data_IF_045110065372
#
_entry.id   IF_045110065372
#
_cell.length_a   1.000
_cell.length_b   1.000
_cell.length_c   1.000
_cell.angle_alpha   90.00
_cell.angle_beta   90.00
_cell.angle_gamma   90.00
#
_symmetry.space_group_name_H-M   'P 1'
#
loop_
_entity.id
_entity.type
_entity.pdbx_description
1 polymer ?
#
# COMPACT_ATOMS: atom_id res chain seq x y z
N UNK A 1 34.54 -25.71 -38.34
CA UNK A 1 33.35 -25.76 -38.01
C UNK A 1 33.92 -24.96 -36.75
N UNK A 2 33.72 -23.35 -36.56
CA UNK A 2 34.47 -23.02 -35.17
C UNK A 2 32.95 -23.11 -33.81
N UNK A 3 33.48 -23.99 -33.02
CA UNK A 3 32.57 -24.20 -32.01
C UNK A 3 32.89 -22.83 -31.09
N UNK A 4 32.02 -21.79 -30.91
CA UNK A 4 31.72 -20.86 -30.43
C UNK A 4 31.08 -21.23 -28.80
N UNK A 5 32.08 -20.87 -27.87
CA UNK A 5 31.39 -21.88 -26.79
C UNK A 5 30.93 -20.39 -26.04
N UNK A 6 29.90 -21.14 -25.31
CA UNK A 6 28.86 -20.47 -25.14
C UNK A 6 29.65 -19.35 -23.90
N UNK A 7 29.16 -18.54 -23.98
CA UNK A 7 29.66 -17.44 -22.56
C UNK A 7 29.35 -17.79 -21.05
N UNK A 8 30.26 -17.66 -20.05
CA UNK A 8 29.81 -18.37 -18.91
C UNK A 8 28.54 -17.39 -18.39
N UNK A 9 28.15 -18.69 -17.32
CA UNK A 9 26.63 -17.93 -17.03
C UNK A 9 27.05 -16.56 -15.93
N UNK A 10 26.37 -15.89 -15.73
CA UNK A 10 26.67 -14.38 -14.84
C UNK A 10 26.78 -14.72 -13.44
N UNK A 11 27.74 -14.27 -13.10
CA UNK A 11 27.29 -14.77 -11.15
C UNK A 11 26.28 -13.97 -11.02
N UNK A 12 25.63 -14.62 -10.02
CA UNK A 12 24.57 -14.81 -8.90
C UNK A 12 24.29 -13.39 -8.65
N UNK A 13 23.87 -12.36 -8.88
CA UNK A 13 23.46 -11.25 -8.37
C UNK A 13 23.05 -11.02 -6.79
N UNK A 14 23.80 -10.91 -5.59
CA UNK A 14 23.67 -11.43 -4.14
C UNK A 14 23.68 -10.18 -3.68
N UNK A 15 22.32 -10.14 -3.03
CA UNK A 15 22.49 -9.05 -1.71
C UNK A 15 23.52 -9.17 -0.40
N UNK A 16 23.32 -7.84 0.34
CA UNK A 16 24.40 -7.96 1.68
C UNK A 16 24.24 -9.45 2.53
N UNK A 17 22.91 -10.31 2.72
CA UNK A 17 22.61 -11.19 3.51
C UNK A 17 22.81 -12.25 2.33
N UNK A 18 23.64 -12.13 1.44
CA UNK A 18 23.82 -13.24 0.35
C UNK A 18 22.41 -14.57 -0.61
N UNK A 19 21.79 -12.97 -0.02
CA UNK A 19 20.30 -14.09 -1.04
C UNK A 19 20.34 -13.41 -2.39
N UNK A 20 19.55 -14.44 -3.33
CA UNK A 20 19.61 -13.94 -5.14
C UNK A 20 18.30 -12.95 -4.76
N UNK A 21 17.67 -12.26 -5.67
CA UNK A 21 16.29 -11.82 -6.09
C UNK A 21 15.47 -12.64 -6.11
N UNK A 22 15.88 -13.88 -6.99
CA UNK A 22 14.50 -14.66 -6.93
C UNK A 22 13.80 -15.41 -5.41
N UNK A 23 14.71 -14.71 -4.98
CA UNK A 23 14.16 -15.14 -3.12
C UNK A 23 13.43 -14.60 -2.81
N UNK A 24 13.06 -13.28 -3.12
CA UNK A 24 12.11 -12.12 -3.27
C UNK A 24 11.32 -12.35 -3.76
N UNK A 25 10.65 -13.36 -4.90
CA UNK A 25 9.99 -13.25 -5.59
C UNK A 25 8.49 -14.31 -5.34
N UNK A 26 7.41 -14.38 -6.00
CA UNK A 26 6.60 -15.19 -5.67
C UNK A 26 5.68 -15.49 -6.37
N UNK A 27 4.62 -16.05 -6.45
CA UNK A 27 4.18 -16.53 -8.22
C UNK A 27 3.87 -15.71 -9.30
N UNK A 28 3.72 -16.10 -10.27
CA UNK A 28 3.18 -15.45 -11.21
C UNK A 28 1.82 -14.72 -10.79
N UNK A 29 1.68 -13.27 -11.56
CA UNK A 29 0.10 -12.18 -11.39
C UNK A 29 -0.30 -12.79 -12.04
N UNK A 30 -1.52 -12.60 -11.45
CA UNK A 30 -2.83 -12.91 -12.39
C UNK A 30 -3.72 -11.90 -12.31
N UNK A 31 -3.37 -10.50 -12.08
CA UNK A 31 -4.06 -9.15 -12.21
C UNK A 31 -4.01 -8.84 -13.71
N UNK A 32 -4.68 -7.97 -14.08
CA UNK A 32 -4.93 -7.40 -15.62
C UNK A 32 -3.54 -7.29 -16.07
N UNK A 33 -3.17 -6.84 -17.71
CA UNK A 33 -2.32 -6.32 -17.39
C UNK A 33 -2.14 -4.97 -17.89
N UNK A 34 -1.06 -4.23 -17.77
CA UNK A 34 -0.82 -2.88 -17.20
C UNK A 34 -1.30 -1.77 -15.59
N UNK A 35 -1.74 -3.03 -14.75
CA UNK A 35 -2.31 -2.92 -13.14
C UNK A 35 -1.51 -2.16 -12.70
N UNK A 36 -1.31 -0.97 -12.26
CA UNK A 36 -0.60 -0.73 -11.20
C UNK A 36 0.28 -0.86 -10.30
N UNK A 37 -1.02 -2.36 -9.88
CA UNK A 37 -0.62 -3.04 -8.47
C UNK A 37 0.62 -4.14 -8.63
N UNK A 38 1.31 -4.17 -10.06
CA UNK A 38 2.10 -5.24 -10.50
C UNK A 38 3.34 -4.65 -10.38
N UNK A 39 3.04 -2.94 -10.58
CA UNK A 39 4.54 -2.04 -10.19
C UNK A 39 4.74 -1.94 -8.95
N UNK A 40 3.70 -1.85 -7.89
CA UNK A 40 3.86 -2.04 -6.51
C UNK A 40 4.51 -3.25 -5.64
N UNK A 41 3.93 -4.47 -6.42
CA UNK A 41 4.51 -5.59 -5.82
C UNK A 41 6.12 -5.96 -6.24
N UNK A 42 6.49 -5.46 -7.76
CA UNK A 42 8.11 -5.37 -7.98
C UNK A 42 8.80 -4.53 -7.44
N UNK A 43 8.01 -2.99 -6.96
CA UNK A 43 9.06 -2.28 -5.86
C UNK A 43 9.04 -2.80 -4.45
N UNK A 44 8.12 -3.80 -3.80
CA UNK A 44 8.15 -4.47 -2.75
C UNK A 44 9.64 -5.60 -2.91
N UNK A 45 9.56 -6.28 -3.59
CA UNK A 45 10.70 -7.07 -4.03
C UNK A 45 12.24 -6.61 -4.04
N UNK A 46 12.01 -5.57 -5.31
CA UNK A 46 13.36 -4.79 -4.83
C UNK A 46 13.81 -3.98 -3.67
N UNK A 47 12.91 -3.69 -2.64
CA UNK A 47 13.32 -3.12 -1.59
C UNK A 47 13.53 -3.60 -0.61
N UNK A 48 12.56 -4.91 -0.67
CA UNK A 48 12.78 -5.73 0.38
C UNK A 48 14.73 -6.35 0.47
N UNK A 49 14.77 -6.79 -1.06
CA UNK A 49 16.46 -7.27 -1.56
C UNK A 49 17.34 -6.46 -1.52
N UNK A 50 17.39 -5.18 -2.04
CA UNK A 50 18.36 -4.05 -1.69
C UNK A 50 18.40 -3.74 -0.16
N UNK A 51 17.45 -3.67 0.68
CA UNK A 51 17.27 -3.51 2.24
C UNK A 51 17.88 -5.13 3.16
N UNK A 52 18.43 -6.15 2.18
CA UNK A 52 18.88 -7.36 2.81
C UNK A 52 18.08 -7.61 3.73
N UNK A 53 16.78 -7.92 3.78
CA UNK A 53 15.66 -8.07 5.07
C UNK A 53 15.58 -9.42 4.34
N UNK A 54 15.43 -10.81 4.98
CA UNK A 54 15.27 -12.10 4.79
C UNK A 54 13.80 -12.07 4.91
N UNK A 55 12.84 -12.59 3.76
CA UNK A 55 11.67 -13.23 3.74
C UNK A 55 11.42 -13.55 5.15
N UNK A 56 11.51 -14.52 5.18
CA UNK A 56 10.91 -15.12 6.47
C UNK A 56 10.68 -14.49 8.05
N UNK A 57 11.63 -12.97 7.97
CA UNK A 57 11.61 -12.10 9.17
C UNK A 57 9.77 -11.33 8.37
N UNK A 58 9.29 -11.54 7.27
CA UNK A 58 8.11 -10.29 6.92
C UNK A 58 6.87 -11.35 6.89
N UNK A 59 5.99 -11.09 7.38
CA UNK A 59 4.35 -11.10 7.47
C UNK A 59 3.53 -10.17 6.90
N UNK A 60 2.91 -10.96 5.77
CA UNK A 60 2.04 -10.53 4.48
C UNK A 60 0.38 -11.01 5.27
N UNK A 61 -0.10 -9.74 5.14
CA UNK A 61 -1.45 -9.63 5.24
C UNK A 61 -2.23 -8.95 4.28
N UNK A 62 -3.39 -9.26 3.89
CA UNK A 62 -4.58 -9.04 2.94
C UNK A 62 -5.47 -9.23 3.58
N UNK A 63 -6.63 -8.46 2.89
CA UNK A 63 -8.15 -8.55 2.80
C UNK A 63 -9.11 -9.55 1.35
N UNK A 64 -10.01 -8.23 1.15
CA UNK A 64 -10.61 -9.51 -0.23
C UNK A 64 -10.03 -7.90 -1.34
N UNK A 65 -9.86 -8.75 -2.81
CA UNK A 65 -9.93 -7.44 -3.79
C UNK A 65 -8.83 -8.17 -4.33
N UNK A 66 -8.77 -7.40 -5.94
CA UNK A 66 -7.65 -7.02 -6.49
C UNK A 66 -6.14 -7.30 -5.79
N UNK A 67 -6.34 -6.14 -5.10
CA UNK A 67 -5.02 -6.00 -4.57
C UNK A 67 -4.51 -7.02 -3.64
N UNK A 68 -5.32 -7.79 -2.78
CA UNK A 68 -5.49 -8.43 -1.86
C UNK A 68 -4.81 -10.05 -2.20
N UNK A 69 -4.42 -9.92 -4.03
CA UNK A 69 -3.30 -10.90 -4.61
C UNK A 69 -2.20 -10.71 -4.91
N UNK A 70 -2.03 -9.38 -4.52
CA UNK A 70 -0.37 -9.00 -4.53
C UNK A 70 0.60 -9.84 -3.52
N UNK A 71 -0.11 -10.13 -1.95
CA UNK A 71 0.78 -10.94 -1.48
C UNK A 71 1.45 -12.36 -1.99
N UNK A 72 1.05 -12.96 -2.93
CA UNK A 72 0.80 -14.01 -3.26
C UNK A 72 1.80 -13.73 -4.59
N UNK A 73 2.59 -12.46 -4.52
CA UNK A 73 3.88 -12.21 -6.30
C UNK A 73 4.74 -11.42 -5.71
N UNK A 74 4.63 -11.71 -4.38
CA UNK A 74 6.60 -11.46 -3.52
C UNK A 74 6.87 -11.93 -2.43
N UNK A 75 7.99 -12.21 -2.01
CA UNK A 75 7.98 -12.83 -0.52
C UNK A 75 7.63 -14.36 -0.71
N UNK A 76 7.71 -15.09 -1.76
CA UNK A 76 7.21 -16.23 -1.02
C UNK A 76 7.53 -17.01 0.02
N UNK A 77 8.66 -16.57 0.42
CA UNK A 77 9.05 -17.61 2.00
C UNK A 77 8.85 -16.81 3.13
N UNK A 78 8.19 -15.94 3.05
CA UNK A 78 7.57 -15.21 4.31
C UNK A 78 6.32 -15.94 4.92
N UNK A 79 5.82 -15.20 5.94
CA UNK A 79 4.41 -15.80 6.52
C UNK A 79 3.38 -15.30 5.47
N UNK A 80 2.37 -15.90 5.78
CA UNK A 80 0.72 -15.09 4.56
C UNK A 80 -0.15 -15.19 5.20
N UNK A 81 -1.21 -14.07 5.34
CA UNK A 81 -2.09 -14.42 6.42
C UNK A 81 -3.12 -13.78 4.90
N UNK A 82 -4.62 -14.35 4.54
CA UNK A 82 -5.19 -13.50 3.63
C UNK A 82 -6.18 -13.91 4.43
N UNK A 83 -7.25 -12.57 5.27
CA UNK A 83 -8.16 -12.45 6.02
C UNK A 83 -9.61 -12.15 5.18
N UNK A 84 -10.56 -11.92 6.04
CA UNK A 84 -11.99 -11.08 5.57
C UNK A 84 -11.90 -9.96 5.07
N UNK A 85 -12.78 -9.94 4.47
CA UNK A 85 -13.20 -8.52 4.33
C UNK A 85 -13.36 -7.55 4.94
N UNK A 86 -12.29 -6.38 4.52
CA UNK A 86 -11.97 -4.80 5.47
C UNK A 86 -11.38 -5.43 6.95
N UNK A 87 -10.73 -6.94 7.04
CA UNK A 87 -10.45 -7.03 8.52
C UNK A 87 -8.42 -7.64 8.20
N UNK A 88 -7.86 -6.72 7.43
CA UNK A 88 -6.36 -7.15 7.68
C UNK A 88 -6.01 -6.17 8.47
N UNK A 89 -6.30 -5.08 9.25
CA UNK A 89 -5.85 -4.52 9.93
C UNK A 89 -5.96 -4.48 11.52
N UNK A 90 -7.28 -5.43 11.25
CA UNK A 90 -7.15 -6.42 12.85
C UNK A 90 -6.15 -7.71 12.76
N UNK A 91 -6.04 -8.19 11.82
CA UNK A 91 -4.98 -9.32 11.73
C UNK A 91 -3.77 -9.00 11.47
N UNK A 92 -3.03 -8.13 11.04
CA UNK A 92 -2.03 -7.42 11.19
C UNK A 92 -1.64 -7.11 12.98
N UNK A 93 -2.74 -6.68 13.55
CA UNK A 93 -2.59 -6.01 14.83
C UNK A 93 -2.49 -7.33 15.31
N UNK A 94 -3.49 -8.47 15.23
CA UNK A 94 -2.92 -9.59 16.29
C UNK A 94 -1.50 -10.60 16.05
N UNK A 95 -0.90 -10.29 14.87
CA UNK A 95 0.57 -10.97 14.14
C UNK A 95 1.18 -10.02 14.86
N UNK A 96 1.41 -8.68 15.31
CA UNK A 96 2.44 -8.17 15.54
C UNK A 96 2.24 -8.47 17.36
N UNK A 97 1.31 -8.53 17.99
CA UNK A 97 0.97 -8.95 19.36
C UNK A 97 1.02 -10.27 19.61
N UNK A 98 1.38 -11.40 18.45
CA UNK A 98 2.11 -12.74 18.90
C UNK A 98 3.35 -12.90 18.57
N UNK A 99 3.90 -12.13 17.73
CA UNK A 99 5.59 -11.67 17.29
C UNK A 99 6.28 -10.29 16.86
N UNK A 100 6.60 -9.90 17.89
CA UNK A 100 7.01 -8.03 17.60
C UNK A 100 8.26 -8.58 16.63
N UNK A 101 8.75 -9.70 16.38
CA UNK A 101 10.06 -9.87 15.69
C UNK A 101 9.93 -9.70 14.09
N UNK A 102 8.73 -9.86 13.56
CA UNK A 102 8.20 -9.70 12.44
C UNK A 102 7.61 -8.24 11.59
N UNK A 103 8.13 -8.44 10.86
CA UNK A 103 7.88 -7.12 10.06
C UNK A 103 6.33 -7.29 9.41
N UNK A 104 5.58 -6.93 10.11
CA UNK A 104 3.70 -6.99 9.70
C UNK A 104 3.60 -5.98 8.29
N UNK A 105 3.22 -6.47 7.17
CA UNK A 105 2.87 -5.60 5.92
C UNK A 105 1.94 -6.13 5.51
N UNK A 106 0.91 -4.94 5.39
CA UNK A 106 -0.49 -5.25 4.89
C UNK A 106 -0.43 -4.61 3.40
N UNK A 107 -1.27 -5.32 2.19
CA UNK A 107 -1.46 -5.26 1.45
C UNK A 107 -2.44 -4.86 1.23
N UNK A 108 -3.32 -3.89 0.63
CA UNK A 108 -4.94 -4.01 0.39
C UNK A 108 -5.50 -3.09 -0.48
N UNK A 109 -6.68 -3.13 -1.16
CA UNK A 109 -7.72 -1.94 -1.70
C UNK A 109 -7.97 -1.01 -0.58
N UNK A 110 -8.42 0.16 -1.64
CA UNK A 110 -9.22 1.58 -0.76
C UNK A 110 -10.31 0.99 -0.37
N UNK A 111 -11.78 0.02 -1.07
CA UNK A 111 -12.58 -0.58 -0.82
C UNK A 111 -12.66 -1.37 0.03
N UNK A 112 -11.51 -2.25 0.21
CA UNK A 112 -11.81 -2.90 2.07
C UNK A 112 -11.00 -2.41 2.81
N UNK A 113 -9.89 -1.45 2.58
CA UNK A 113 -9.47 -0.64 3.75
C UNK A 113 -10.40 0.93 4.32
N UNK A 114 -10.90 1.54 3.42
CA UNK A 114 -11.73 3.08 3.92
C UNK A 114 -13.64 2.66 3.67
N UNK A 115 -13.85 1.36 2.65
CA UNK A 115 -15.03 1.21 2.86
C UNK A 115 -15.46 0.17 4.10
N UNK A 116 -15.15 -1.53 3.78
CA UNK A 116 -15.32 -2.27 4.76
C UNK A 116 -14.91 -2.16 6.15
N UNK A 117 -13.59 -1.73 6.12
CA UNK A 117 -12.55 -1.83 6.94
C UNK A 117 -12.02 -0.58 8.00
N UNK A 118 -12.82 0.34 7.35
CA UNK A 118 -12.76 1.67 8.30
C UNK A 118 -12.55 1.79 9.64
N UNK A 119 -13.32 1.36 9.80
CA UNK A 119 -13.30 1.33 11.76
C UNK A 119 -12.15 0.72 12.16
N UNK A 120 -11.87 -0.19 11.54
CA UNK A 120 -10.63 -1.41 12.41
C UNK A 120 -9.30 -0.96 11.52
N UNK A 121 -9.16 -0.03 10.56
CA UNK A 121 -8.55 0.72 10.43
C UNK A 121 -7.56 2.28 11.18
N UNK A 122 -8.96 2.58 11.14
CA UNK A 122 -9.01 4.05 12.36
C UNK A 122 -8.35 3.45 13.80
N UNK A 123 -9.05 2.21 13.92
CA UNK A 123 -8.56 1.97 15.29
C UNK A 123 -7.05 1.37 15.12
N UNK A 124 -6.44 1.09 14.05
CA UNK A 124 -4.78 0.21 14.07
C UNK A 124 -4.05 1.86 14.27
N UNK A 125 -4.62 2.60 13.28
CA UNK A 125 -4.07 3.97 13.25
C UNK A 125 -3.67 4.52 14.54
N UNK A 126 -4.99 5.13 15.57
CA UNK A 126 -4.89 5.38 16.66
C UNK A 126 -4.09 4.71 17.56
N UNK A 127 -3.82 3.68 17.74
CA UNK A 127 -2.48 2.70 18.61
C UNK A 127 -1.14 2.73 17.89
N UNK A 128 -1.17 3.11 16.97
CA UNK A 128 0.10 3.07 15.95
C UNK A 128 0.68 2.05 16.47
N UNK A 129 0.22 0.96 15.84
CA UNK A 129 0.13 -0.82 15.28
C UNK A 129 1.00 -0.28 14.63
N UNK A 130 2.58 -0.80 15.18
CA UNK A 130 3.90 -0.97 13.87
C UNK A 130 3.91 -1.83 12.80
N UNK A 131 3.41 -1.52 11.62
CA UNK A 131 2.93 -2.23 10.67
C UNK A 131 2.85 -1.30 8.96
N UNK A 132 3.29 -2.09 7.93
CA UNK A 132 3.67 -1.40 6.61
C UNK A 132 2.34 -1.55 6.18
N UNK A 133 1.32 -0.48 6.14
CA UNK A 133 0.27 -0.52 5.47
C UNK A 133 -0.09 0.10 4.17
N UNK A 134 0.23 -0.55 2.95
CA UNK A 134 0.46 -0.03 1.71
C UNK A 134 -1.61 0.02 1.40
N UNK A 135 -1.82 0.84 0.93
CA UNK A 135 -3.37 1.04 -0.02
C UNK A 135 -3.22 0.69 -1.26
N UNK A 136 -3.14 -0.06 -2.32
CA UNK A 136 -3.29 0.19 -3.68
C UNK A 136 -5.06 0.62 -3.95
N UNK A 137 -4.90 1.90 -4.40
CA UNK A 137 -5.84 2.92 -4.46
C UNK A 137 -6.50 2.90 -5.87
N UNK A 138 -7.28 2.87 -6.23
CA UNK A 138 -7.48 2.71 -7.90
C UNK A 138 -9.41 3.54 -7.96
N UNK A 139 -9.88 3.86 -7.01
CA UNK A 139 -10.95 4.24 -6.34
C UNK A 139 -12.37 3.14 -6.38
N UNK A 140 -11.80 2.08 -7.15
CA UNK A 140 -12.85 0.94 -7.35
C UNK A 140 -13.07 -0.62 -6.57
N UNK A 141 -13.96 -1.56 -6.25
CA UNK A 141 -13.75 -2.80 -6.42
C UNK A 141 -13.49 -3.52 -7.64
N UNK A 142 -12.59 -3.59 -8.45
CA UNK A 142 -11.99 -4.29 -9.62
C UNK A 142 -12.08 -5.64 -9.64
N UNK A 143 -12.88 -6.55 -8.36
CA UNK A 143 -12.51 -7.97 -8.54
C UNK A 143 -14.42 -7.61 -9.06
N UNK A 144 -15.38 -7.07 -8.28
CA UNK A 144 -16.36 -7.52 -8.55
C UNK A 144 -17.27 -6.94 -9.67
N UNK A 145 -16.44 -6.53 -10.36
CA UNK A 145 -16.56 -5.70 -12.10
C UNK A 145 -16.97 -4.24 -11.46
N UNK A 146 -16.81 -3.16 -10.56
CA UNK A 146 -16.35 -2.08 -10.69
C UNK A 146 -16.91 -1.10 -9.55
N UNK A 147 -17.77 -1.64 -8.64
CA UNK A 147 -18.29 -0.88 -7.86
C UNK A 147 -17.38 0.40 -7.60
N UNK A 148 -18.26 1.72 -7.14
CA UNK A 148 -17.54 2.27 -6.57
C UNK A 148 -16.97 2.28 -5.00
N UNK A 149 -15.69 2.58 -4.47
CA UNK A 149 -15.26 2.90 -3.40
C UNK A 149 -15.31 3.78 -2.56
N UNK A 150 -15.12 4.09 -1.51
CA UNK A 150 -15.11 5.10 -0.47
C UNK A 150 -14.08 6.08 -0.97
N UNK A 151 -13.47 5.57 -1.84
CA UNK A 151 -11.92 6.88 -2.40
C UNK A 151 -12.59 7.34 -3.83
N UNK A 152 -13.79 6.56 -4.09
CA UNK A 152 -14.34 6.87 -5.30
C UNK A 152 -14.21 9.04 -5.60
N UNK A 153 -13.53 9.12 -6.69
CA UNK A 153 -14.22 10.89 -7.02
C UNK A 153 -15.14 11.30 -7.16
N UNK A 154 -15.63 12.12 -6.80
CA UNK A 154 -17.02 12.83 -7.49
C UNK A 154 -17.28 12.86 -9.03
N UNK A 155 -18.40 11.82 -9.31
CA UNK A 155 -18.49 12.37 -11.09
C UNK A 155 -17.79 11.21 -11.67
N UNK A 156 -16.94 10.27 -11.50
CA UNK A 156 -16.41 8.13 -11.45
C UNK A 156 -17.73 8.16 -11.83
N UNK A 157 -17.82 7.31 -12.87
CA UNK A 157 -19.13 6.55 -13.32
C UNK A 157 -19.00 5.47 -13.44
N UNK A 158 -19.64 4.23 -13.16
CA UNK A 158 -19.87 2.75 -13.30
C UNK A 158 -20.14 2.67 -15.09
N UNK A 159 -19.90 1.09 -15.36
CA UNK A 159 -20.14 0.79 -16.72
C UNK A 159 -21.79 1.25 -16.74
N UNK A 160 -22.83 1.11 -15.70
CA UNK A 160 -24.15 0.92 -15.87
C UNK A 160 -24.49 2.57 -16.08
N UNK A 161 -23.40 3.81 -16.18
CA UNK A 161 -23.88 4.99 -15.82
C UNK A 161 -24.23 5.75 -14.94
N UNK A 162 -24.24 4.91 -13.87
CA UNK A 162 -24.34 5.61 -12.69
C UNK A 162 -23.09 6.33 -12.24
N UNK A 163 -23.00 7.79 -11.23
CA UNK A 163 -22.26 8.36 -11.10
C UNK A 163 -22.21 8.56 -9.40
N UNK A 164 -20.89 8.86 -9.31
CA UNK A 164 -20.54 8.88 -7.90
C UNK A 164 -20.91 9.99 -7.54
N UNK A 165 -21.68 10.41 -6.72
CA UNK A 165 -22.48 11.71 -5.96
C UNK A 165 -21.87 12.03 -4.58
N UNK A 166 -20.93 11.19 -3.70
CA UNK A 166 -20.59 11.01 -2.46
C UNK A 166 -18.61 11.85 -2.91
N UNK A 167 -18.44 12.74 -1.33
CA UNK A 167 -17.14 13.28 -1.64
C UNK A 167 -16.10 11.59 -0.96
N UNK A 168 -14.85 11.55 -2.05
CA UNK A 168 -13.87 10.47 -1.21
C UNK A 168 -13.95 10.72 0.00
N UNK A 169 -13.49 9.93 0.77
CA UNK A 169 -12.34 9.21 2.30
C UNK A 169 -10.74 9.40 1.34
N UNK A 170 -10.41 10.34 2.14
CA UNK A 170 -8.41 10.33 1.73
C UNK A 170 -8.10 9.90 2.64
N UNK A 171 -7.27 8.46 2.90
CA UNK A 171 -6.74 7.41 3.38
C UNK A 171 -5.43 8.36 3.99
N UNK A 172 -5.04 9.37 3.53
CA UNK A 172 -3.58 10.24 4.36
C UNK A 172 -4.28 10.76 4.97
N UNK A 173 -5.06 12.10 5.31
CA UNK A 173 -6.18 12.98 6.33
C UNK A 173 -6.29 12.04 7.26
N UNK A 174 -7.12 10.80 7.03
CA UNK A 174 -7.34 9.70 8.16
C UNK A 174 -5.73 8.94 8.80
N UNK A 175 -5.09 9.34 8.26
CA UNK A 175 -3.65 8.64 8.64
C UNK A 175 -3.07 9.64 9.58
N UNK A 176 -2.91 10.69 9.14
CA UNK A 176 -2.63 11.99 10.10
C UNK A 176 -3.55 12.12 10.93
N UNK A 177 -4.70 12.56 10.74
CA UNK A 177 -5.65 12.89 12.38
C UNK A 177 -5.58 11.24 13.05
N UNK A 178 -6.31 10.39 12.64
CA UNK A 178 -5.71 9.16 13.78
C UNK A 178 -4.41 8.99 14.37
N UNK A 179 -3.34 9.11 14.40
CA UNK A 179 -2.25 9.42 14.59
C UNK A 179 -1.30 8.37 13.99
N UNK A 180 -1.25 7.62 12.59
CA UNK A 180 -0.68 6.90 11.77
C UNK A 180 1.11 8.03 12.53
N UNK A 181 2.09 7.10 12.71
CA UNK A 181 3.40 7.97 12.49
C UNK A 181 4.06 8.32 11.25
N UNK A 182 3.70 7.30 10.45
CA UNK A 182 4.29 7.95 8.76
C UNK A 182 3.18 7.85 7.72
N UNK A 183 3.06 8.67 7.07
CA UNK A 183 1.99 8.73 6.27
C UNK A 183 2.25 9.15 5.13
N UNK A 184 2.49 8.57 3.92
CA UNK A 184 3.20 9.20 2.42
C UNK A 184 1.88 8.72 1.48
N UNK A 185 2.05 9.10 0.81
CA UNK A 185 1.25 9.09 -0.64
C UNK A 185 2.44 9.23 -1.75
N UNK A 186 1.53 7.90 -3.11
CA UNK A 186 2.58 7.75 -4.34
C UNK A 186 1.76 7.45 -5.48
N UNK A 187 2.02 7.29 -6.47
CA UNK A 187 1.75 6.94 -7.47
C UNK A 187 2.49 5.39 -8.33
N UNK A 188 1.87 4.67 -8.31
CA UNK A 188 1.99 3.30 -8.97
C UNK A 188 3.01 3.33 -10.27
N UNK A 189 2.83 4.77 -11.25
CA UNK A 189 3.75 5.03 -12.03
C UNK A 189 5.28 5.77 -11.84
N UNK A 190 5.72 6.05 -10.95
CA UNK A 190 6.49 6.51 -10.47
C UNK A 190 7.57 5.61 -9.15
N UNK A 191 8.00 4.81 -10.24
CA UNK A 191 8.64 3.86 -9.60
C UNK A 191 9.65 4.05 -8.21
N UNK A 192 10.35 5.24 -8.37
CA UNK A 192 11.63 5.65 -7.49
C UNK A 192 10.93 6.04 -6.16
N UNK A 193 9.66 7.15 -6.66
CA UNK A 193 9.12 7.31 -5.51
C UNK A 193 8.01 6.44 -4.51
N UNK A 194 7.63 5.37 -5.47
CA UNK A 194 7.16 4.12 -4.59
C UNK A 194 8.38 3.26 -3.79
N UNK A 195 9.34 3.09 -4.21
CA UNK A 195 10.35 2.47 -4.11
C UNK A 195 11.34 3.28 -2.34
N UNK A 196 11.53 4.99 -2.75
CA UNK A 196 11.39 5.22 -1.52
C UNK A 196 11.09 5.48 -0.35
N UNK A 197 9.59 5.83 -0.79
CA UNK A 197 8.63 5.40 -0.03
C UNK A 197 8.00 4.33 0.91
N UNK A 198 8.54 3.00 0.49
CA UNK A 198 8.47 1.85 1.26
C UNK A 198 9.67 1.28 2.04
N UNK A 199 10.88 2.14 1.36
CA UNK A 199 12.20 1.60 2.19
C UNK A 199 12.15 2.64 3.20
N UNK A 200 11.64 3.64 3.57
CA UNK A 200 11.07 4.82 4.37
C UNK A 200 10.28 3.85 5.43
N UNK A 201 9.19 3.47 5.05
CA UNK A 201 8.06 2.79 5.61
C UNK A 201 8.52 1.37 6.46
N UNK A 202 9.60 0.42 5.89
CA UNK A 202 10.58 -0.75 6.32
C UNK A 202 11.23 -0.19 7.27
N UNK A 203 11.91 1.15 7.43
CA UNK A 203 12.60 1.37 8.30
C UNK A 203 12.20 2.13 9.60
N UNK A 204 11.03 2.56 9.25
CA UNK A 204 10.10 3.03 10.10
C UNK A 204 9.60 2.27 11.90
N UNK A 205 9.46 2.71 12.67
CA UNK A 205 9.38 1.88 13.84
C UNK A 205 7.83 2.58 14.25
N UNK A 206 6.46 2.16 13.32
CA UNK A 206 5.61 2.32 14.26
C UNK A 206 4.25 1.89 13.09
N UNK A 207 3.38 3.05 12.99
CA UNK A 207 2.03 2.94 11.70
C UNK A 207 2.77 3.73 10.46
N UNK A 208 2.87 2.79 9.72
CA UNK A 208 3.17 3.42 7.88
C UNK A 208 1.86 3.35 7.45
N UNK A 209 1.26 4.05 7.03
CA UNK A 209 0.29 4.43 5.69
C UNK A 209 0.54 4.62 4.27
N UNK A 210 0.83 3.87 3.64
CA UNK A 210 1.26 4.39 2.20
C UNK A 210 0.11 4.24 1.18
N UNK A 211 -0.77 5.01 0.87
CA UNK A 211 -1.64 5.65 -0.09
C UNK A 211 -1.06 5.60 -1.49
N UNK A 212 -1.06 4.35 -2.45
CA UNK A 212 -0.63 4.12 -3.50
C UNK A 212 -1.31 4.24 -4.84
N UNK A 213 -1.38 5.31 -5.65
CA UNK A 213 -2.76 5.43 -6.60
C UNK A 213 -2.09 4.85 -7.84
N UNK A 214 -3.05 3.86 -8.01
CA UNK A 214 -2.73 2.58 -8.61
C UNK A 214 -4.04 2.22 -9.50
N UNK A 215 -4.30 3.34 -10.73
CA UNK A 215 -5.16 3.20 -11.85
C UNK A 215 -5.28 1.36 -12.13
N UNK A 216 -6.98 1.25 -12.37
CA UNK A 216 -7.27 0.25 -12.96
C UNK A 216 -7.46 0.15 -14.44
N UNK A 217 -6.93 -1.11 -15.09
CA UNK A 217 -7.25 -0.55 -16.70
C UNK A 217 -8.57 -1.35 -17.47
N UNK A 218 -9.12 -1.93 -16.01
CA UNK A 218 -10.46 -2.61 -16.63
C UNK A 218 -11.57 -2.37 -16.70
N UNK A 219 -12.13 -1.13 -15.36
CA UNK A 219 -13.56 -0.83 -15.07
C UNK A 219 -13.59 0.94 -15.32
N UNK A 220 -12.97 1.42 -16.12
CA UNK A 220 -13.17 2.88 -16.34
C UNK A 220 -13.56 3.08 -17.91
N UNK A 221 -13.21 2.27 -19.13
CA UNK A 221 -12.83 2.00 -19.99
C UNK A 221 -14.65 2.03 -21.10
N UNK A 222 -15.34 2.80 -20.61
CA UNK A 222 -16.69 2.62 -21.75
C UNK A 222 -17.51 3.14 -22.34
N UNK A 223 -18.07 3.25 -23.34
CA UNK A 223 -18.76 4.36 -23.96
C UNK A 223 -20.22 4.74 -23.07
N UNK A 224 -19.54 6.32 -23.24
CA UNK A 224 -20.37 6.87 -22.16
C UNK A 224 -19.66 8.13 -21.03
N UNK A 225 -18.37 7.51 -20.91
CA UNK A 225 -17.58 8.51 -19.94
C UNK A 225 -17.11 9.64 -20.77
N UNK A 226 -16.54 10.94 -20.97
CA UNK A 226 -16.09 11.72 -21.24
C UNK A 226 -14.62 11.25 -21.33
N UNK A 227 -13.92 10.13 -21.25
CA UNK A 227 -12.86 9.88 -20.81
C UNK A 227 -12.98 8.34 -21.93
N UNK A 228 -14.09 8.03 -21.91
CA UNK A 228 -13.64 6.72 -23.22
C UNK A 228 -12.95 6.61 -24.26
N UNK A 229 -12.58 5.72 -25.15
CA UNK A 229 -11.63 5.22 -26.15
C UNK A 229 -12.72 6.20 -27.19
N UNK A 230 -14.12 5.86 -27.59
CA UNK A 230 -15.22 6.46 -28.47
C UNK A 230 -15.40 7.41 -28.21
N UNK A 231 -15.14 8.54 -27.08
CA UNK A 231 -15.57 9.92 -26.87
C UNK A 231 -14.25 10.57 -27.70
N UNK A 232 -13.07 10.24 -27.17
CA UNK A 232 -12.00 11.33 -27.36
C UNK A 232 -11.63 10.99 -29.14
N UNK A 233 -11.72 10.06 -29.69
CA UNK A 233 -11.76 9.15 -31.35
C UNK A 233 -13.10 10.68 -32.40
N UNK A 234 -14.30 11.02 -31.35
CA UNK A 234 -15.07 11.60 -32.16
C UNK A 234 -14.91 13.17 -31.61
N UNK A 235 -14.40 13.12 -30.97
CA UNK A 235 -13.69 15.26 -29.94
C UNK A 235 -12.24 15.34 -30.57
N UNK A 236 -11.68 14.71 -31.65
CA UNK A 236 -10.33 14.91 -31.46
C UNK A 236 -10.19 16.38 -31.72
N UNK A 237 -9.70 17.20 -31.10
CA UNK A 237 -9.03 18.54 -31.45
C UNK A 237 -7.37 18.42 -31.34
N UNK A 238 -6.59 18.77 -32.78
CA UNK A 238 -5.40 18.41 -32.83
C UNK A 238 -4.95 19.33 -31.49
N UNK A 239 -4.69 19.10 -30.40
CA UNK A 239 -3.83 20.34 -29.39
C UNK A 239 -2.67 18.55 -29.06
N UNK A 240 -1.44 18.57 -30.11
CA UNK A 240 -0.43 17.91 -29.47
C UNK A 240 -0.28 16.41 -28.99
N UNK A 241 0.82 16.27 -29.51
CA UNK A 241 1.26 14.62 -29.30
C UNK A 241 0.39 14.12 -27.99
N UNK A 242 -0.16 13.40 -27.92
CA UNK A 242 -0.93 12.86 -26.28
C UNK A 242 -0.03 11.06 -26.49
N UNK A 243 0.85 11.20 -25.86
CA UNK A 243 1.56 9.75 -25.44
C UNK A 243 0.50 8.57 -24.68
N UNK A 244 0.02 7.89 -25.93
CA UNK A 244 -0.54 7.18 -25.34
C UNK A 244 -0.24 5.96 -25.22
N UNK A 245 -0.43 5.53 -23.48
CA UNK A 245 -0.21 4.85 -22.90
C UNK A 245 -1.34 3.45 -23.13
N UNK A 246 -0.89 2.32 -24.05
CA UNK A 246 -1.76 0.97 -24.12
C UNK A 246 -2.03 0.25 -22.84
N UNK A 247 -3.34 -0.42 -22.28
CA UNK A 247 -3.85 -0.75 -21.56
C UNK A 247 -2.92 -1.61 -20.89
N UNK A 248 -2.04 -2.25 -22.07
CA UNK A 248 -1.35 -3.56 -21.62
C UNK A 248 0.15 -3.05 -21.08
N UNK A 249 0.49 -1.85 -21.38
CA UNK A 249 1.84 -1.06 -20.46
C UNK A 249 1.85 -0.54 -18.90
N UNK A 250 2.38 -0.41 -18.55
CA UNK A 250 2.45 0.40 -17.13
C UNK A 250 2.20 1.98 -17.72
N UNK A 251 1.63 2.34 -16.75
CA UNK A 251 2.09 4.22 -16.41
C UNK A 251 3.59 4.06 -15.76
N UNK A 252 4.13 4.73 -16.32
CA UNK A 252 5.78 5.14 -16.01
C UNK A 252 5.96 7.20 -16.31
N UNK A 253 6.49 7.37 -14.84
CA UNK A 253 6.41 8.98 -15.01
C UNK A 253 7.78 9.33 -14.13
N UNK A 254 8.49 10.63 -14.49
CA UNK A 254 9.35 10.72 -13.41
C UNK A 254 9.18 12.19 -13.46
N UNK A 255 9.80 12.67 -11.73
CA UNK A 255 8.98 13.83 -11.74
C UNK A 255 10.12 14.34 -10.64
N UNK A 256 10.44 15.42 -10.87
CA UNK A 256 11.19 16.57 -10.34
C UNK A 256 10.92 17.06 -8.75
N UNK A 257 11.29 17.40 -8.02
CA UNK A 257 10.75 18.41 -6.67
C UNK A 257 9.72 19.53 -6.80
N UNK A 258 8.63 19.32 -6.38
CA UNK A 258 7.51 20.31 -6.30
C UNK A 258 7.07 20.80 -7.88
N UNK A 259 7.36 19.55 -8.44
CA UNK A 259 6.59 19.65 -10.33
C UNK A 259 5.64 19.19 -10.15
N UNK A 260 4.50 19.98 -10.96
CA UNK A 260 3.33 19.09 -11.30
C UNK A 260 3.13 18.73 -12.83
N UNK A 261 2.58 17.60 -12.84
CA UNK A 261 2.28 16.74 -13.98
C UNK A 261 1.25 15.99 -14.01
N UNK A 262 0.78 16.18 -14.85
CA UNK A 262 -0.41 15.74 -15.66
C UNK A 262 0.01 14.07 -15.92
N UNK A 263 -0.65 13.52 -15.32
CA UNK A 263 -0.96 12.11 -16.10
C UNK A 263 -1.63 11.35 -16.42
N UNK A 264 -1.80 10.81 -18.10
CA UNK A 264 -3.07 10.38 -18.89
C UNK A 264 -2.93 8.85 -18.27
N UNK A 265 -4.24 7.94 -17.24
CA UNK A 265 -4.62 7.03 -17.17
C UNK A 265 -4.81 5.97 -18.46
N UNK A 266 -4.93 4.91 -18.40
CA UNK A 266 -5.29 3.83 -19.37
C UNK A 266 -7.05 4.17 -20.00
N UNK A 267 -7.81 4.80 -18.93
CA UNK A 267 -9.16 5.00 -19.52
C UNK A 267 -9.32 6.16 -20.17
N UNK A 268 -8.56 6.97 -20.11
CA UNK A 268 -8.60 8.38 -20.88
C UNK A 268 -8.35 9.87 -19.62
N UNK A 269 -8.39 8.90 -18.55
CA UNK A 269 -8.86 9.99 -17.68
C UNK A 269 -7.40 10.92 -17.24
N UNK A 270 -7.49 12.41 -16.49
CA UNK A 270 -6.28 12.58 -16.13
C UNK A 270 -5.63 12.51 -14.46
N UNK A 271 -4.85 12.70 -14.12
CA UNK A 271 -4.50 12.25 -13.20
C UNK A 271 -3.29 13.95 -12.48
N UNK A 272 -3.70 14.94 -12.12
CA UNK A 272 -2.69 15.65 -11.74
C UNK A 272 -1.93 15.86 -10.28
N UNK A 273 -0.82 14.81 -10.62
CA UNK A 273 0.35 14.90 -9.35
C UNK A 273 0.83 16.04 -9.18
N UNK A 274 1.16 16.31 -7.60
CA UNK A 274 2.37 17.45 -7.28
C UNK A 274 3.79 16.32 -6.51
N UNK A 275 4.52 16.74 -6.84
CA UNK A 275 5.42 16.03 -5.70
C UNK A 275 5.79 17.49 -4.96
N UNK A 276 6.16 16.88 -3.41
CA UNK A 276 6.42 17.60 -2.28
C UNK A 276 7.56 18.19 -2.66
N UNK A 277 7.77 19.56 -2.60
CA UNK A 277 9.06 20.33 -2.23
C UNK A 277 10.11 19.87 -1.33
N UNK A 278 11.53 20.35 -1.40
CA UNK A 278 12.38 19.98 -0.86
C UNK A 278 12.40 20.86 0.64
N UNK A 279 11.54 21.88 0.50
CA UNK A 279 11.32 22.52 1.87
C UNK A 279 10.28 22.13 2.55
N UNK A 280 9.29 20.84 2.30
CA UNK A 280 8.29 21.08 3.03
C UNK A 280 8.82 19.91 4.21
N UNK A 281 8.47 20.78 5.60
CA UNK A 281 8.45 19.91 6.45
C UNK A 281 7.37 18.84 7.27
N UNK A 282 7.69 17.73 6.40
CA UNK A 282 6.85 16.60 7.14
C UNK A 282 6.68 15.99 8.40
N UNK A 283 7.32 16.95 9.56
CA UNK A 283 7.16 16.44 10.86
C UNK A 283 5.90 17.57 11.12
N UNK A 284 5.59 18.83 10.52
CA UNK A 284 4.05 19.52 10.90
C UNK A 284 3.03 18.63 10.33
N UNK A 285 2.48 18.69 11.82
CA UNK A 285 1.27 18.10 11.61
C UNK A 285 0.34 19.04 10.56
N UNK A 286 -0.08 19.85 11.26
CA UNK A 286 -0.79 21.29 10.74
C UNK A 286 -0.33 21.42 9.39
N UNK A 287 0.85 21.93 8.75
CA UNK A 287 1.40 21.69 7.49
C UNK A 287 1.08 20.73 6.34
N UNK A 288 0.48 19.30 7.19
CA UNK A 288 0.63 18.12 5.96
C UNK A 288 -0.72 18.24 5.81
N UNK A 289 -1.68 18.26 6.85
CA UNK A 289 -3.22 18.97 6.65
C UNK A 289 -3.50 19.95 5.86
N UNK A 290 -2.57 20.90 6.07
CA UNK A 290 -3.59 22.26 4.83
C UNK A 290 -2.57 21.97 3.36
N UNK A 291 -1.28 21.30 3.50
CA UNK A 291 -0.97 20.94 2.17
C UNK A 291 -2.08 19.96 1.38
N UNK A 292 -2.19 19.28 1.97
CA UNK A 292 -3.02 18.25 1.25
C UNK A 292 -4.59 18.97 0.74
N UNK A 293 -5.36 19.80 1.58
CA UNK A 293 -6.53 20.62 1.90
C UNK A 293 -6.19 21.66 -0.02
N UNK A 294 -4.83 22.39 0.56
CA UNK A 294 -4.71 23.45 -0.70
C UNK A 294 -4.24 22.89 -1.97
N UNK A 295 -3.93 20.76 -2.16
CA UNK A 295 -3.77 20.15 -3.45
C UNK A 295 -5.23 20.23 -3.83
N UNK A 296 -6.07 19.81 -3.30
CA UNK A 296 -7.57 19.47 -3.43
C UNK A 296 -8.08 20.93 -4.18
N UNK A 297 -7.46 21.97 -3.95
CA UNK A 297 -8.07 23.49 -3.88
C UNK A 297 -8.13 23.93 -5.67
N UNK A 298 -6.79 22.83 -5.99
CA UNK A 298 -6.15 23.14 -7.32
C UNK A 298 -6.32 22.30 -8.63
N UNK A 299 -6.78 20.92 -7.59
CA UNK A 299 -7.24 19.62 -8.64
C UNK A 299 -5.57 18.86 -8.86
N UNK A 300 -5.00 18.69 -7.60
CA UNK A 300 -3.88 18.21 -7.26
C UNK A 300 -3.56 17.28 -6.35
N UNK A 301 -2.90 15.83 -6.61
CA UNK A 301 -3.03 14.89 -5.85
C UNK A 301 -1.53 14.78 -5.42
N UNK A 302 -1.39 15.29 -4.14
CA UNK A 302 0.40 15.29 -3.69
C UNK A 302 1.05 14.39 -3.01
N UNK A 303 2.13 14.30 -3.85
CA UNK A 303 2.67 12.83 -3.48
C UNK A 303 4.29 13.02 -2.72
N UNK A 304 4.96 12.03 -1.73
CA UNK A 304 6.03 12.25 -0.94
C UNK A 304 5.25 11.74 0.22
N UNK A 305 6.07 11.90 1.14
CA UNK A 305 6.17 11.52 3.06
C UNK A 305 5.54 12.81 3.00
N UNK A 306 4.14 13.07 3.50
CA UNK A 306 3.28 14.19 3.59
C UNK A 306 3.46 14.02 5.35
N UNK A 307 3.94 13.38 6.03
CA UNK A 307 3.58 13.16 7.75
C UNK A 307 4.90 11.95 8.28
N UNK A 308 5.61 12.51 9.24
CA UNK A 308 5.75 11.38 10.08
C UNK A 308 6.09 12.08 11.35
N UNK A 309 6.24 11.37 12.61
CA UNK A 309 6.65 11.39 14.12
C UNK A 309 7.50 10.55 14.20
N UNK A 310 8.40 10.92 14.44
CA UNK A 310 9.85 10.17 15.18
C UNK A 310 9.93 9.72 16.35
N UNK A 311 9.83 8.39 17.09
CA UNK A 311 9.97 8.12 18.37
C UNK A 311 8.64 7.94 19.14
N UNK A 312 7.24 7.78 18.18
CA UNK A 312 5.98 7.61 18.78
C UNK A 312 6.28 6.61 19.58
N UNK A 313 5.39 6.44 20.58
CA UNK A 313 5.38 4.85 21.02
C UNK A 313 4.24 4.30 20.41
N UNK A 314 4.67 2.89 20.35
CA UNK A 314 3.78 2.29 19.41
C UNK A 314 2.94 1.30 20.62
N UNK A 315 1.49 0.53 20.01
CA UNK A 315 1.15 -0.61 20.34
C UNK A 315 1.48 -1.59 21.77
N UNK A 316 2.70 -2.18 20.69
CA UNK A 316 3.67 -2.94 21.55
C UNK A 316 4.61 -2.36 22.70
N UNK A 317 4.76 -0.92 22.69
CA UNK A 317 5.59 -0.20 23.87
C UNK A 317 4.70 -0.17 25.13
N UNK A 318 2.97 0.11 24.36
CA UNK A 318 2.24 0.73 26.25
C UNK A 318 1.96 -0.27 26.19
N UNK A 319 1.69 -1.68 25.95
CA UNK A 319 1.86 -3.26 26.38
C UNK A 319 2.54 -3.52 27.31
N UNK A 320 3.95 -3.14 26.88
CA UNK A 320 5.06 -3.69 27.25
C UNK A 320 5.33 -4.93 26.97
N UNK A 321 5.11 -5.44 25.59
CA UNK A 321 4.96 -7.16 25.40
C UNK A 321 6.96 -7.79 25.14
N UNK A 322 6.98 -8.52 25.74
CA UNK A 322 7.58 -9.82 25.95
C UNK A 322 8.53 -9.86 24.24
N UNK A 323 9.80 -10.12 24.42
CA UNK A 323 10.68 -10.39 22.95
C UNK A 323 10.29 -11.26 22.58
N UNK A 324 10.01 -12.87 23.20
CA UNK A 324 10.14 -13.74 23.25
C UNK A 324 8.59 -14.20 22.37
N UNK A 325 8.47 -14.89 21.03
CA UNK A 325 7.39 -14.75 20.42
C UNK A 325 6.57 -15.71 20.96
N UNK A 326 4.89 -15.37 20.86
CA UNK A 326 3.62 -16.35 21.72
C UNK A 326 3.82 -17.91 21.50
N UNK A 327 4.37 -18.38 20.50
CA UNK A 327 4.27 -19.86 20.27
C UNK A 327 5.57 -20.44 20.49
N UNK A 328 6.65 -19.34 21.33
CA UNK A 328 7.62 -20.15 21.74
C UNK A 328 7.30 -19.71 23.37
N UNK A 329 6.87 -19.25 24.02
CA UNK A 329 6.49 -19.07 25.11
C UNK A 329 6.18 -20.43 25.85
N UNK A 330 7.10 -20.68 27.30
CA UNK A 330 6.56 -21.61 27.64
C UNK A 330 5.31 -21.36 28.67
N UNK A 331 4.41 -22.55 28.60
CA UNK A 331 3.30 -23.21 29.28
C UNK A 331 3.13 -22.14 30.55
N UNK A 332 4.13 -22.36 31.44
CA UNK A 332 4.16 -21.61 32.85
C UNK A 332 3.88 -19.86 32.54
N UNK A 333 4.38 -19.06 31.56
CA UNK A 333 4.77 -17.83 31.22
C UNK A 333 3.25 -17.46 30.99
N UNK A 334 2.59 -18.81 30.05
CA UNK A 334 0.89 -18.36 28.81
C UNK A 334 -0.27 -18.61 29.99
N UNK A 335 -0.23 -19.37 31.05
CA UNK A 335 -0.96 -19.95 32.25
C UNK A 335 -0.89 -19.69 33.68
N UNK A 336 -1.64 -19.18 34.39
CA UNK A 336 -1.41 -19.11 35.70
C UNK A 336 -1.82 -20.71 36.31
N UNK A 337 -0.51 -20.72 37.20
CA UNK A 337 -0.06 -21.82 37.89
C UNK A 337 -1.74 -22.22 38.63
N UNK A 338 -1.64 -23.86 39.18
CA UNK A 338 -2.92 -24.15 40.65
C UNK A 338 -2.81 -23.01 41.19
N UNK A 339 -1.51 -22.49 42.11
CA UNK A 339 -1.61 -22.05 43.03
C UNK A 339 -2.42 -20.38 43.14
N UNK A 340 -1.88 -19.94 41.95
CA UNK A 340 -3.16 -18.73 41.51
C UNK A 340 -4.57 -18.91 41.44
N UNK A 341 -4.96 -20.12 40.82
CA UNK A 341 -6.20 -20.11 41.19
C UNK A 341 -6.62 -20.52 42.59
N UNK A 342 -5.78 -20.75 43.20
CA UNK A 342 -6.52 -21.14 44.88
C UNK A 342 -6.54 -20.01 45.58
N UNK A 343 -5.18 -19.05 45.11
CA UNK A 343 -5.54 -17.61 45.95
C UNK A 343 -6.31 -17.15 45.61
N UNK A 344 -7.17 -17.11 44.41
CA UNK A 344 -8.46 -16.19 43.34
C UNK A 344 -9.51 -16.93 44.36
N UNK A 345 -9.86 -18.36 44.27
CA UNK A 345 -10.77 -18.85 44.94
C UNK A 345 -10.56 -18.68 46.64
N UNK A 346 -10.03 -18.42 47.12
CA UNK A 346 -9.51 -18.02 48.45
C UNK A 346 -10.49 -17.08 48.71
N UNK A 347 -9.68 -15.71 47.92
CA UNK A 347 -10.21 -14.28 47.74
C UNK A 347 -12.05 -14.29 47.51
N UNK A 348 -12.61 -15.26 47.20
CA UNK A 348 -13.84 -15.12 46.63
C UNK A 348 -14.64 -16.06 47.97
N UNK A 349 -14.27 -16.68 48.67
CA UNK A 349 -14.95 -17.36 49.65
C UNK A 349 -14.90 -15.99 51.03
#
# INVERSE_FOLDING_TARGET
MSTTAAPPPKAPNLNRIGLELSSYKGGKSTLCAGCGHNAISQRIIECFFEMGIPPWRVAKLSGIGCSSKSPAYFLSQSHGFNGVHGRASTTATGTVLANRNLIAMVVTGDGDTASIGLGNFMHMLRRNVPCIYVIENNGVYGLTKGQFSATADIGSTLKTGEANELPPIDCCLLGIEMGASLVARSFSGDKNQVGAVLKAAIAHRGMSVIDVISPCTTFNDHDGSTKSYSYMKDHDAPLHAVDFVPYFEDIEIEMEEGEVREVVLHDGSRLRLRKLDRDYDPTDKLEAVRAIHASYARGEVLTGILYIESGKKTLIDHLNLVDEPLATLPESKTRPGRAALEEIMEELR
#
